data_IF_867930228048
#
_entry.id   IF_867930228048
#
_cell.length_a   1.000
_cell.length_b   1.000
_cell.length_c   1.000
_cell.angle_alpha   90.00
_cell.angle_beta   90.00
_cell.angle_gamma   90.00
#
_symmetry.space_group_name_H-M   'P 1'
#
loop_
_entity.id
_entity.type
_entity.pdbx_description
1 polymer ?
#
# COMPACT_ATOMS: atom_id res chain seq x y z
N UNK A 1 -20.43 -10.29 -4.98
CA UNK A 1 -19.39 -10.11 -3.89
C UNK A 1 -19.43 -8.58 -3.73
N UNK A 2 -19.81 -8.58 -2.28
CA UNK A 2 -19.90 -6.64 -1.83
C UNK A 2 -18.52 -6.69 -1.70
N UNK A 3 -18.44 -5.24 -1.55
CA UNK A 3 -17.07 -4.75 -0.97
C UNK A 3 -16.40 -5.22 0.12
N UNK A 4 -17.45 -5.14 1.38
CA UNK A 4 -16.88 -6.19 2.61
C UNK A 4 -16.16 -7.54 2.61
N UNK A 5 -16.94 -8.10 1.35
CA UNK A 5 -16.75 -9.38 1.16
C UNK A 5 -15.41 -9.51 0.49
N UNK A 6 -15.03 -8.76 -0.45
CA UNK A 6 -13.83 -8.94 -1.31
C UNK A 6 -12.57 -8.69 -0.27
N UNK A 7 -12.70 -7.55 0.40
CA UNK A 7 -11.66 -6.94 1.24
C UNK A 7 -11.62 -8.53 2.40
N UNK A 8 -12.69 -8.52 2.85
CA UNK A 8 -12.65 -9.99 3.94
C UNK A 8 -11.53 -11.34 3.28
N UNK A 9 -12.12 -11.00 1.55
CA UNK A 9 -11.47 -12.48 1.15
C UNK A 9 -9.69 -12.02 1.13
N UNK A 10 -9.03 -11.13 0.88
CA UNK A 10 -8.03 -10.70 0.64
C UNK A 10 -7.57 -10.42 2.27
N UNK A 11 -8.08 -10.28 3.61
CA UNK A 11 -7.46 -10.38 4.53
C UNK A 11 -6.81 -11.78 4.95
N UNK A 12 -8.00 -12.91 4.51
CA UNK A 12 -8.10 -14.13 4.72
C UNK A 12 -6.96 -14.92 3.71
N UNK A 13 -6.58 -14.33 2.52
CA UNK A 13 -5.51 -15.07 1.62
C UNK A 13 -4.13 -14.69 2.23
N UNK A 14 -4.23 -13.22 2.58
CA UNK A 14 -2.85 -12.65 3.74
C UNK A 14 -2.60 -13.26 4.36
N UNK A 15 -3.12 -13.66 5.40
CA UNK A 15 -3.38 -14.43 6.11
C UNK A 15 -2.64 -15.82 6.63
N UNK A 16 -3.46 -16.30 5.16
CA UNK A 16 -3.08 -17.87 4.51
C UNK A 16 -1.52 -17.84 4.18
N UNK A 17 -0.69 -16.92 3.29
CA UNK A 17 -0.01 -16.81 2.85
C UNK A 17 1.50 -16.15 3.54
N UNK A 18 0.88 -15.68 4.45
CA UNK A 18 2.22 -14.85 5.28
C UNK A 18 2.95 -15.48 5.49
N UNK A 19 3.49 -16.77 5.39
CA UNK A 19 4.64 -17.71 5.78
C UNK A 19 5.51 -17.27 4.41
N UNK A 20 5.17 -17.48 3.59
CA UNK A 20 5.59 -17.87 2.11
C UNK A 20 5.65 -16.33 1.74
N UNK A 21 4.93 -15.57 1.81
CA UNK A 21 4.85 -14.63 1.14
C UNK A 21 6.43 -13.28 2.06
N UNK A 22 6.42 -13.53 3.19
CA UNK A 22 7.01 -12.97 4.04
C UNK A 22 8.73 -13.63 4.07
N UNK A 23 8.74 -15.08 3.23
CA UNK A 23 10.00 -15.90 3.15
C UNK A 23 10.30 -14.96 1.88
N UNK A 24 9.69 -14.73 1.36
CA UNK A 24 10.17 -13.66 -0.08
C UNK A 24 10.69 -12.76 -0.19
N UNK A 25 9.56 -11.75 0.39
CA UNK A 25 9.42 -10.75 -0.02
C UNK A 25 9.83 -9.76 1.42
N UNK A 26 9.46 -10.65 3.03
CA UNK A 26 9.33 -9.76 3.95
C UNK A 26 11.01 -8.91 4.54
N UNK A 27 11.93 -9.01 3.77
CA UNK A 27 13.59 -8.71 4.07
C UNK A 27 14.03 -7.71 3.01
N UNK A 28 14.19 -7.59 1.94
CA UNK A 28 14.30 -6.72 0.93
C UNK A 28 13.48 -6.00 0.78
N UNK A 29 14.00 -4.51 0.49
CA UNK A 29 12.94 -3.37 0.19
C UNK A 29 13.35 -3.52 -1.52
N UNK A 30 11.85 -3.77 -1.85
CA UNK A 30 11.74 -2.75 -3.78
C UNK A 30 12.01 -1.36 -3.76
N UNK A 31 11.70 -1.26 -4.70
CA UNK A 31 11.74 0.37 -5.49
C UNK A 31 12.74 1.41 -4.55
N UNK A 32 13.48 0.78 -4.30
CA UNK A 32 14.61 1.67 -3.25
C UNK A 32 14.69 3.03 -3.74
N UNK A 33 15.07 3.18 -5.30
CA UNK A 33 14.83 4.45 -5.87
C UNK A 33 13.61 5.45 -5.44
N UNK A 34 12.70 4.99 -6.31
CA UNK A 34 11.78 5.42 -5.59
C UNK A 34 11.65 6.17 -3.85
N UNK A 35 11.67 4.65 -3.21
CA UNK A 35 11.50 5.56 -1.59
C UNK A 35 12.83 6.18 -1.02
N UNK A 36 13.47 6.58 -1.75
CA UNK A 36 14.78 7.41 -1.65
C UNK A 36 14.29 8.86 -2.42
N UNK A 37 14.08 8.43 -3.54
CA UNK A 37 13.02 9.83 -4.28
C UNK A 37 12.33 10.29 -2.99
N UNK A 38 11.27 9.64 -2.76
CA UNK A 38 10.09 10.18 -1.60
C UNK A 38 10.62 10.59 -0.77
N UNK A 39 11.74 9.66 0.13
CA UNK A 39 12.64 10.47 1.23
C UNK A 39 12.99 11.60 1.32
N UNK A 40 13.65 11.85 -0.15
CA UNK A 40 14.42 13.22 -0.01
C UNK A 40 13.38 14.60 -0.60
N UNK A 41 12.28 14.07 -0.45
CA UNK A 41 10.86 16.09 -0.12
C UNK A 41 10.34 15.33 1.21
N UNK A 42 11.19 14.66 2.47
CA UNK A 42 11.07 14.82 3.58
C UNK A 42 11.66 15.39 4.51
N UNK A 43 11.31 16.27 5.42
CA UNK A 43 12.23 16.48 6.93
C UNK A 43 12.42 15.80 7.85
N UNK A 44 13.59 15.79 8.59
CA UNK A 44 13.99 14.58 9.02
C UNK A 44 12.79 14.72 10.83
N UNK A 45 12.70 13.54 11.24
CA UNK A 45 11.87 13.24 12.05
C UNK A 45 10.06 13.39 11.50
N UNK A 46 9.42 13.15 10.26
CA UNK A 46 8.61 12.97 9.35
C UNK A 46 7.79 12.38 10.29
N UNK A 47 6.78 12.15 10.42
CA UNK A 47 5.60 11.28 10.50
C UNK A 47 4.95 10.72 9.91
N UNK A 48 5.32 9.03 8.98
CA UNK A 48 4.99 8.40 7.93
C UNK A 48 4.30 7.48 8.37
N UNK A 49 2.77 7.02 7.86
CA UNK A 49 2.31 5.73 7.73
C UNK A 49 2.38 5.05 6.81
N UNK A 50 2.48 3.76 7.03
CA UNK A 50 2.98 2.66 5.92
C UNK A 50 1.63 1.79 6.10
N UNK A 51 0.71 2.14 4.69
CA UNK A 51 -0.80 1.64 4.60
C UNK A 51 -1.20 0.00 3.93
N UNK A 52 -0.91 -0.74 4.59
CA UNK A 52 -0.98 -1.81 3.62
C UNK A 52 0.48 -2.20 3.91
N UNK A 53 1.49 -2.16 5.16
CA UNK A 53 2.40 -2.55 4.99
C UNK A 53 3.28 -3.61 5.22
N UNK A 54 2.22 -4.64 5.59
CA UNK A 54 2.00 -6.07 5.79
C UNK A 54 3.78 -6.65 7.02
N UNK A 55 4.38 -7.38 6.45
CA UNK A 55 5.52 -7.22 7.78
C UNK A 55 6.20 -6.50 7.92
N UNK A 56 5.83 -5.16 8.05
CA UNK A 56 6.68 -3.52 8.40
C UNK A 56 8.16 -3.54 7.94
N UNK A 57 8.50 -4.16 6.74
CA UNK A 57 10.32 -3.59 6.61
C UNK A 57 10.29 -2.50 6.00
N UNK A 58 9.01 -1.69 4.88
CA UNK A 58 9.09 -0.10 4.59
C UNK A 58 9.25 0.81 5.86
N UNK A 59 8.50 0.61 6.94
CA UNK A 59 8.69 1.13 8.12
C UNK A 59 9.70 0.69 8.94
N UNK A 60 9.91 0.06 9.36
CA UNK A 60 11.39 -0.46 9.28
C UNK A 60 12.70 0.31 8.43
N UNK A 61 12.87 0.34 7.39
CA UNK A 61 13.64 0.95 7.10
C UNK A 61 13.49 2.61 7.25
N UNK A 62 12.48 3.16 7.19
CA UNK A 62 12.35 4.95 7.57
C UNK A 62 12.47 4.91 8.64
N UNK A 63 12.39 3.97 9.96
CA UNK A 63 12.78 4.14 11.37
C UNK A 63 14.44 4.52 11.77
N UNK A 64 14.82 3.40 10.43
CA UNK A 64 16.50 3.33 10.75
C UNK A 64 17.40 4.59 9.45
N UNK A 65 16.23 5.16 9.02
CA UNK A 65 16.42 6.69 8.48
C UNK A 65 16.50 7.78 9.33
N UNK A 66 15.64 7.62 10.51
CA UNK A 66 15.86 8.67 11.51
C UNK A 66 14.03 9.13 11.61
N UNK A 67 12.87 8.42 10.69
CA UNK A 67 11.59 9.05 10.61
C UNK A 67 11.51 8.22 11.80
N UNK A 68 9.73 8.98 11.94
CA UNK A 68 9.09 8.40 12.92
C UNK A 68 7.79 7.17 12.13
N UNK A 69 7.98 5.91 12.07
CA UNK A 69 7.27 5.37 11.18
C UNK A 69 6.33 4.48 11.72
N UNK A 70 4.97 4.00 11.57
CA UNK A 70 4.21 3.21 12.16
C UNK A 70 3.84 2.60 11.08
N UNK A 71 3.88 1.16 11.02
CA UNK A 71 3.04 0.09 10.03
C UNK A 71 1.52 -0.05 10.18
N UNK A 72 0.72 -0.45 9.25
CA UNK A 72 -0.56 -0.38 9.30
C UNK A 72 -1.10 -1.14 8.54
N UNK A 73 -1.62 -2.53 8.65
CA UNK A 73 -2.04 -3.51 8.45
C UNK A 73 -3.33 -3.95 8.87
N UNK A 74 -4.79 -5.04 8.66
CA UNK A 74 -5.21 -5.95 8.83
C UNK A 74 -5.18 -7.18 8.93
N UNK A 75 -3.36 -7.84 8.44
CA UNK A 75 -3.25 -8.92 8.49
C UNK A 75 -3.01 -9.53 10.18
N UNK A 76 -3.05 -10.19 10.99
CA UNK A 76 -3.02 -10.93 12.17
C UNK A 76 -1.54 -11.62 11.84
N UNK A 77 -1.23 -12.02 11.10
CA UNK A 77 -0.33 -13.00 10.43
C UNK A 77 1.15 -12.03 10.61
N UNK A 78 0.91 -10.81 9.23
CA UNK A 78 1.51 -9.93 8.83
C UNK A 78 2.07 -9.21 10.08
N UNK A 79 1.41 -8.63 11.25
CA UNK A 79 1.20 -8.29 12.11
C UNK A 79 2.68 -9.10 13.35
N UNK A 80 2.35 -10.68 12.99
CA UNK A 80 3.48 -11.40 13.94
C UNK A 80 4.53 -10.68 13.69
N UNK A 81 4.59 -11.08 12.20
CA UNK A 81 6.14 -10.93 11.65
C UNK A 81 6.40 -9.74 11.59
N UNK A 82 6.04 -8.81 11.71
CA UNK A 82 6.60 -6.97 12.17
C UNK A 82 6.94 -7.25 13.52
N UNK A 83 6.56 -7.80 14.66
CA UNK A 83 6.90 -8.01 15.96
C UNK A 83 8.17 -8.67 16.30
N UNK A 84 8.15 -10.31 15.35
CA UNK A 84 9.26 -10.96 15.82
C UNK A 84 10.54 -10.12 14.69
N UNK A 85 10.47 -9.66 13.81
CA UNK A 85 12.07 -9.23 12.49
C UNK A 85 11.91 -7.70 12.87
N UNK A 86 10.99 -7.10 13.24
CA UNK A 86 11.09 -5.41 13.19
C UNK A 86 10.55 -4.55 14.43
N UNK A 87 11.04 -5.32 15.67
CA UNK A 87 10.24 -5.03 17.13
C UNK A 87 10.12 -3.50 17.74
N UNK A 88 11.15 -2.97 16.47
CA UNK A 88 11.03 -1.15 17.06
C UNK A 88 9.73 -0.49 15.91
N UNK A 89 9.20 -1.40 15.38
CA UNK A 89 8.52 -0.79 14.38
C UNK A 89 6.78 -0.81 14.73
N UNK A 90 6.14 0.39 15.07
CA UNK A 90 5.01 0.05 15.88
C UNK A 90 3.93 0.09 14.94
N UNK A 91 2.50 -0.93 15.15
CA UNK A 91 2.13 -1.28 14.04
C UNK A 91 0.34 -1.29 14.83
N UNK A 92 -0.57 -0.83 14.06
CA UNK A 92 -1.85 -0.47 14.13
C UNK A 92 -2.35 -1.90 13.08
N UNK A 93 -3.13 -2.76 13.49
CA UNK A 93 -4.14 -3.68 13.24
C UNK A 93 -5.00 -3.84 12.85
N UNK A 94 -5.69 -2.59 11.76
CA UNK A 94 -6.80 -2.58 11.29
C UNK A 94 -6.87 -2.91 10.09
N UNK A 95 -8.20 -2.53 9.21
CA UNK A 95 -8.32 -2.15 7.77
C UNK A 95 -8.01 -0.58 7.88
N UNK A 96 -7.58 -0.80 6.19
CA UNK A 96 -7.16 1.01 5.86
C UNK A 96 -8.38 1.48 5.95
N UNK A 97 -9.07 1.35 6.07
CA UNK A 97 -10.54 2.00 5.22
C UNK A 97 -10.86 2.86 6.56
N UNK A 98 -10.43 2.25 7.36
CA UNK A 98 -11.22 3.03 9.04
C UNK A 98 -9.79 4.16 9.65
N UNK A 99 -8.77 4.34 8.19
CA UNK A 99 -7.36 5.03 9.02
C UNK A 99 -7.88 6.24 9.81
N UNK A 100 -9.04 7.08 9.31
CA UNK A 100 -9.75 8.12 10.17
C UNK A 100 -9.90 7.71 11.70
N UNK A 101 -10.18 6.78 12.39
CA UNK A 101 -10.25 6.43 13.07
C UNK A 101 -9.51 6.49 14.17
N UNK A 102 -7.93 6.48 13.17
CA UNK A 102 -6.69 6.08 14.34
C UNK A 102 -5.78 8.05 14.03
N UNK A 103 -6.02 8.51 12.96
CA UNK A 103 -5.47 9.28 12.88
C UNK A 103 -6.11 10.77 12.94
N UNK A 104 -5.99 12.08 13.63
CA UNK A 104 -6.55 13.55 13.10
C UNK A 104 -5.96 13.71 11.80
N UNK A 105 -7.36 14.63 11.41
CA UNK A 105 -6.75 15.75 10.11
C UNK A 105 -5.63 16.34 10.56
N UNK A 106 -4.90 16.60 9.08
CA UNK A 106 -3.98 17.55 9.38
C UNK A 106 -2.51 16.83 10.51
N UNK A 107 -2.63 15.25 10.60
CA UNK A 107 -1.51 15.11 11.40
C UNK A 107 -0.38 14.50 11.60
N UNK A 108 -0.38 13.75 10.12
CA UNK A 108 0.66 13.08 9.31
C UNK A 108 1.83 14.08 8.37
N UNK A 109 2.61 13.78 7.97
CA UNK A 109 3.58 14.39 7.00
C UNK A 109 3.50 13.93 5.86
N UNK A 110 3.45 11.76 6.31
CA UNK A 110 3.55 11.84 5.10
C UNK A 110 2.74 10.27 5.35
N UNK A 111 2.51 9.87 3.87
CA UNK A 111 1.62 8.28 4.07
C UNK A 111 2.66 7.55 2.64
N UNK A 112 2.86 6.06 3.01
CA UNK A 112 3.07 5.10 2.13
C UNK A 112 1.95 4.08 1.54
N UNK A 113 1.92 3.48 0.71
CA UNK A 113 1.07 2.47 0.76
C UNK A 113 1.47 1.80 -1.02
N UNK A 114 2.59 0.94 -0.55
CA UNK A 114 2.92 0.00 -1.79
C UNK A 114 2.55 -1.33 -2.09
N UNK A 115 1.94 -1.81 -2.88
CA UNK A 115 1.47 -2.77 -3.63
C UNK A 115 0.29 -3.34 -2.56
N UNK A 116 -0.51 -2.52 -1.73
CA UNK A 116 -1.53 -2.68 -1.23
C UNK A 116 -3.01 -1.92 -2.10
N UNK A 117 -3.05 -1.11 -2.40
CA UNK A 117 -4.60 -0.39 -2.94
C UNK A 117 -5.24 -0.55 -3.90
N UNK A 118 -4.40 -1.39 -4.60
CA UNK A 118 -5.15 -2.81 -5.79
C UNK A 118 -6.07 -3.70 -4.97
N UNK A 119 -5.88 -4.04 -3.68
CA UNK A 119 -6.78 -4.84 -3.17
C UNK A 119 -8.13 -3.83 -2.87
N UNK A 120 -8.16 -2.65 -3.03
CA UNK A 120 -9.28 -2.28 -2.23
C UNK A 120 -10.22 -1.73 -3.25
N UNK A 121 -11.19 -2.57 -2.91
CA UNK A 121 -12.71 -1.89 -4.40
C UNK A 121 -13.00 -0.92 -5.15
N UNK A 122 -12.67 -0.79 -6.52
CA UNK A 122 -13.22 0.60 -6.90
C UNK A 122 -14.26 1.51 -6.40
N UNK A 123 -15.38 1.12 -5.82
CA UNK A 123 -16.45 1.90 -4.74
C UNK A 123 -16.11 2.49 -3.60
N UNK A 124 -15.15 1.91 -2.85
CA UNK A 124 -14.20 2.50 -1.38
C UNK A 124 -12.82 3.10 -1.81
N UNK A 125 -12.23 2.98 -3.14
CA UNK A 125 -11.20 3.98 -3.57
C UNK A 125 -11.03 5.26 -3.20
N UNK A 126 -12.22 5.89 -3.83
CA UNK A 126 -12.56 7.26 -3.82
C UNK A 126 -12.11 8.18 -2.23
N UNK A 127 -13.24 7.51 -1.30
CA UNK A 127 -13.20 7.92 0.29
C UNK A 127 -11.81 7.53 0.64
N UNK A 128 -11.04 6.46 0.52
CA UNK A 128 -10.08 6.40 0.85
C UNK A 128 -9.22 7.39 0.64
N UNK A 129 -8.70 7.67 -0.44
CA UNK A 129 -8.21 9.03 -1.26
C UNK A 129 -8.46 10.84 -0.49
N UNK A 130 -9.84 10.62 -0.30
CA UNK A 130 -10.12 12.13 0.37
C UNK A 130 -9.85 11.49 2.01
N UNK A 131 -10.01 10.19 2.26
CA UNK A 131 -9.55 10.05 3.74
C UNK A 131 -8.60 10.54 4.14
N UNK A 132 -7.27 9.83 3.03
CA UNK A 132 -6.00 9.75 3.11
C UNK A 132 -5.41 11.19 3.05
N UNK A 133 -5.99 12.48 2.29
CA UNK A 133 -6.05 13.67 2.48
C UNK A 133 -6.21 14.61 3.66
N UNK A 134 -7.39 14.13 4.12
CA UNK A 134 -8.03 14.12 5.23
C UNK A 134 -7.12 14.73 6.44
N UNK A 135 -6.17 13.30 6.56
CA UNK A 135 -5.22 13.17 7.61
C UNK A 135 -3.89 13.82 7.57
N UNK A 136 -3.20 13.66 6.39
CA UNK A 136 -1.73 14.91 5.92
C UNK A 136 -1.90 16.01 5.97
N UNK A 137 -0.80 16.29 6.70
CA UNK A 137 -0.85 18.22 6.50
C UNK A 137 -0.76 18.52 5.46
N UNK A 138 -0.91 20.13 5.14
CA UNK A 138 -0.63 20.75 4.04
C UNK A 138 0.56 20.33 3.68
N UNK A 139 0.78 20.18 2.24
CA UNK A 139 1.85 19.68 1.82
C UNK A 139 2.28 18.37 1.81
N UNK A 140 1.52 18.16 2.77
CA UNK A 140 1.86 16.40 2.88
C UNK A 140 1.89 14.87 1.79
N UNK A 141 2.46 14.08 2.02
CA UNK A 141 2.92 13.78 0.44
C UNK A 141 2.67 11.99 1.00
N UNK A 142 1.89 11.92 -0.53
CA UNK A 142 1.56 10.48 -0.53
C UNK A 142 1.97 9.60 -1.93
N UNK A 143 2.65 8.45 -1.18
CA UNK A 143 3.74 7.67 -2.12
C UNK A 143 2.38 6.05 -2.31
N UNK A 144 2.31 5.81 -3.82
CA UNK A 144 1.78 4.88 -4.06
C UNK A 144 1.69 3.93 -4.81
N UNK A 145 1.75 3.27 -4.90
CA UNK A 145 1.54 1.98 -6.60
C UNK A 145 0.04 1.27 -6.70
N UNK A 146 -0.46 1.28 -8.14
CA UNK A 146 -1.25 0.63 -8.25
C UNK A 146 -1.14 -0.16 -9.96
N UNK A 147 -1.46 -0.81 -9.75
CA UNK A 147 -1.78 -1.65 -10.94
C UNK A 147 -2.43 -1.12 -11.95
N UNK A 148 -1.58 -0.96 -13.23
CA UNK A 148 -2.29 -0.63 -14.53
C UNK A 148 -3.46 -1.46 -15.54
N UNK A 149 -4.42 -0.96 -15.72
CA UNK A 149 -5.44 -1.90 -16.62
C UNK A 149 -6.76 -1.43 -16.25
N UNK A 150 -7.62 -2.30 -16.99
CA UNK A 150 -9.46 -1.82 -16.32
C UNK A 150 -10.18 -2.91 -15.74
N UNK A 151 -10.55 -2.27 -14.71
CA UNK A 151 -11.97 -3.42 -13.73
C UNK A 151 -11.33 -3.97 -12.58
N UNK A 152 -11.86 -5.11 -12.06
CA UNK A 152 -11.66 -6.08 -11.04
C UNK A 152 -11.93 -6.98 -11.47
N UNK A 153 -11.56 -7.86 -11.07
CA UNK A 153 -10.86 -9.51 -10.86
C UNK A 153 -10.64 -10.41 -9.95
N UNK A 154 -10.74 -12.14 -9.97
CA UNK A 154 -10.25 -12.52 -9.31
C UNK A 154 -9.10 -13.03 -9.91
N UNK A 155 -7.31 -13.37 -9.84
CA UNK A 155 -6.34 -13.40 -10.38
C UNK A 155 -6.05 -14.88 -9.76
N UNK A 156 -5.55 -15.60 -10.57
CA UNK A 156 -4.45 -16.86 -9.72
C UNK A 156 -3.24 -16.30 -9.27
N UNK A 157 -3.01 -17.07 -7.87
CA UNK A 157 -2.00 -16.64 -6.78
C UNK A 157 -1.65 -17.84 -6.52
N UNK A 158 -0.22 -18.21 -6.47
CA UNK A 158 0.47 -19.30 -6.88
C UNK A 158 0.59 -19.67 -5.33
N UNK A 159 0.87 -18.81 -4.30
CA UNK A 159 0.83 -19.12 -2.89
C UNK A 159 -0.17 -19.37 -2.25
N UNK A 160 -1.78 -19.22 -2.63
CA UNK A 160 -3.00 -19.80 -2.48
C UNK A 160 -3.45 -21.08 -3.24
N UNK A 161 -2.57 -21.59 -4.65
CA UNK A 161 -2.86 -22.81 -5.18
C UNK A 161 -2.30 -23.70 -3.96
N UNK A 162 -1.33 -23.55 -3.42
CA UNK A 162 -0.67 -24.69 -2.21
C UNK A 162 -1.69 -24.38 -0.94
N UNK A 163 -2.67 -23.50 -1.17
CA UNK A 163 -3.65 -23.79 0.24
C UNK A 163 -4.83 -24.24 0.06
N UNK A 164 -4.94 -24.90 -1.41
CA UNK A 164 -6.27 -25.43 -1.87
C UNK A 164 -7.26 -24.30 -2.35
N UNK A 165 -6.95 -22.89 -2.35
CA UNK A 165 -7.20 -21.89 -2.81
C UNK A 165 -6.95 -20.82 -4.22
N UNK A 166 -7.04 -20.29 -5.36
CA UNK A 166 -6.42 -20.01 -6.35
C UNK A 166 -6.85 -18.95 -6.93
N UNK A 167 -7.53 -18.17 -6.37
CA UNK A 167 -7.18 -16.67 -6.76
C UNK A 167 -7.62 -15.35 -5.24
N UNK A 168 -7.02 -14.36 -5.78
CA UNK A 168 -6.63 -13.59 -5.13
C UNK A 168 -7.43 -11.85 -6.06
N UNK A 169 -8.59 -11.27 -4.80
CA UNK A 169 -8.86 -10.10 -5.76
C UNK A 169 -7.59 -8.92 -5.89
N UNK A 170 -8.43 -8.65 -6.89
CA UNK A 170 -7.31 -7.42 -7.57
C UNK A 170 -8.39 -6.68 -8.56
N UNK A 171 -7.88 -5.21 -8.10
CA UNK A 171 -8.31 -4.29 -8.79
C UNK A 171 -7.41 -3.53 -10.02
N UNK A 172 -7.71 -2.70 -11.03
CA UNK A 172 -6.73 -2.33 -11.71
C UNK A 172 -7.44 -1.17 -12.55
N UNK A 173 -6.61 0.18 -12.37
CA UNK A 173 -6.88 1.20 -12.69
C UNK A 173 -6.13 1.75 -14.18
N UNK A 174 -7.13 2.74 -15.16
CA UNK A 174 -6.38 3.72 -16.38
C UNK A 174 -6.02 4.32 -16.01
N UNK A 175 -4.91 5.22 -16.24
CA UNK A 175 -4.11 6.31 -15.86
C UNK A 175 -4.93 7.64 -15.30
N UNK A 176 -6.04 7.72 -16.52
CA UNK A 176 -7.44 8.70 -16.52
C UNK A 176 -7.84 8.87 -14.96
N UNK A 177 -8.57 7.10 -14.71
CA UNK A 177 -9.13 7.41 -13.19
C UNK A 177 -8.37 7.64 -12.17
N UNK A 178 -6.34 7.54 -12.25
CA UNK A 178 -5.67 7.66 -11.26
C UNK A 178 -5.91 9.35 -10.73
N UNK A 179 -5.69 10.26 -12.43
CA UNK A 179 -5.71 11.11 -12.62
C UNK A 179 -6.77 11.92 -11.97
N UNK A 180 -7.88 11.50 -12.42
CA UNK A 180 -9.30 11.82 -11.59
C UNK A 180 -9.33 11.83 -10.13
N UNK A 181 -8.94 10.63 -9.61
CA UNK A 181 -9.17 10.13 -8.37
C UNK A 181 -8.28 11.12 -7.41
N UNK A 182 -6.59 11.48 -8.31
CA UNK A 182 -6.03 12.64 -7.52
C UNK A 182 -6.43 13.94 -7.34
N UNK A 183 -7.15 14.47 -8.95
CA UNK A 183 -7.64 15.67 -8.94
C UNK A 183 -8.67 15.71 -8.25
N UNK A 184 -10.01 14.65 -7.62
CA UNK A 184 -11.25 14.93 -6.98
C UNK A 184 -10.87 14.93 -5.65
N UNK A 185 -9.49 14.30 -5.01
CA UNK A 185 -9.14 14.04 -3.95
C UNK A 185 -8.14 15.29 -3.61
N UNK A 186 -8.06 16.27 -4.32
CA UNK A 186 -7.43 17.34 -3.98
C UNK A 186 -5.45 17.36 -3.57
N UNK A 187 -4.69 16.46 -4.72
CA UNK A 187 -3.31 15.96 -4.68
C UNK A 187 -2.71 16.64 -6.18
N UNK A 188 -1.48 17.10 -6.04
CA UNK A 188 -0.70 17.33 -7.15
C UNK A 188 0.36 16.07 -7.04
N UNK A 189 0.09 15.49 -8.62
CA UNK A 189 1.66 14.19 -8.54
C UNK A 189 2.57 15.40 -8.99
N UNK A 190 3.89 14.89 -8.32
CA UNK A 190 4.92 15.44 -8.07
C UNK A 190 6.20 15.01 -9.10
N UNK A 191 5.63 13.55 -8.95
CA UNK A 191 6.79 12.40 -9.55
C UNK A 191 6.05 11.26 -9.73
N UNK A 192 6.29 10.80 -10.61
CA UNK A 192 5.75 8.96 -11.39
C UNK A 192 6.55 8.59 -12.35
N UNK A 193 6.08 7.19 -12.54
CA UNK A 193 7.23 6.37 -13.23
C UNK A 193 5.88 5.43 -13.13
N UNK A 194 6.39 4.62 -14.45
CA UNK A 194 5.78 3.50 -14.84
C UNK A 194 6.68 2.77 -15.07
N UNK A 195 6.94 1.02 -14.52
CA UNK A 195 7.11 -0.36 -14.50
C UNK A 195 6.22 -0.98 -15.54
N UNK A 196 6.83 -1.92 -16.40
CA UNK A 196 6.78 -3.10 -16.53
C UNK A 196 7.36 -4.25 -15.54
N UNK A 197 6.21 -5.01 -14.62
CA UNK A 197 6.66 -5.73 -13.98
C UNK A 197 6.82 -6.88 -14.19
N UNK A 198 7.53 -8.19 -14.48
CA UNK A 198 7.94 -9.29 -15.33
C UNK A 198 8.23 -9.83 -14.09
N UNK A 199 8.41 -11.30 -14.24
CA UNK A 199 8.89 -12.48 -13.14
C UNK A 199 8.17 -13.60 -12.87
N UNK A 200 8.55 -14.59 -12.35
CA UNK A 200 7.32 -15.76 -11.32
C UNK A 200 6.54 -15.45 -10.55
N UNK A 201 6.93 -14.45 -10.00
CA UNK A 201 5.59 -13.80 -9.04
C UNK A 201 4.39 -12.60 -9.36
N UNK A 202 4.89 -12.34 -10.75
CA UNK A 202 3.70 -11.54 -11.25
C UNK A 202 2.64 -12.06 -11.44
N UNK A 203 1.49 -11.52 -11.57
CA UNK A 203 0.04 -11.86 -11.72
C UNK A 203 0.22 -11.81 -13.22
N UNK A 204 -0.16 -13.02 -14.07
CA UNK A 204 -0.38 -12.88 -15.54
C UNK A 204 1.20 -13.25 -15.94
N UNK A 205 0.50 -14.38 -17.00
CA UNK A 205 1.92 -14.61 -18.72
C UNK A 205 2.60 -13.88 -18.53
N UNK A 206 2.27 -12.62 -19.22
CA UNK A 206 2.78 -11.92 -19.25
C UNK A 206 3.52 -10.29 -18.81
N UNK A 207 3.36 -10.37 -17.37
CA UNK A 207 3.50 -9.80 -16.47
C UNK A 207 2.71 -8.25 -16.36
N UNK A 208 3.00 -7.50 -15.83
CA UNK A 208 2.13 -6.44 -15.09
C UNK A 208 2.09 -5.03 -15.26
N UNK A 209 1.73 -3.99 -16.05
CA UNK A 209 2.11 -2.38 -16.12
C UNK A 209 1.49 -1.61 -14.47
N UNK A 210 2.37 -1.33 -14.06
CA UNK A 210 2.29 -0.64 -12.56
C UNK A 210 3.29 0.60 -12.79
N UNK A 211 1.94 1.48 -12.10
CA UNK A 211 2.52 2.82 -12.21
C UNK A 211 3.01 2.99 -10.30
N UNK A 212 3.80 4.02 -10.10
CA UNK A 212 4.25 4.97 -8.59
C UNK A 212 4.23 6.19 -8.87
N UNK A 213 3.29 6.24 -7.93
CA UNK A 213 3.22 8.27 -7.70
C UNK A 213 4.16 8.85 -6.38
N UNK A 214 4.38 10.10 -6.34
CA UNK A 214 4.61 10.72 -5.20
C UNK A 214 3.77 11.78 -5.86
N UNK A 215 2.12 11.84 -4.69
CA UNK A 215 1.75 12.86 -4.87
C UNK A 215 1.94 14.08 -3.47
N UNK A 216 1.56 14.87 -3.56
CA UNK A 216 1.69 16.65 -2.53
C UNK A 216 -0.21 16.89 -2.44
N UNK A 217 -0.86 16.97 -1.37
CA UNK A 217 -1.66 17.29 -0.72
C UNK A 217 -1.52 19.15 -1.28
N UNK A 218 -2.77 19.42 -1.95
CA UNK A 218 -3.00 21.27 -2.14
C UNK A 218 -3.06 21.41 -0.69
N UNK A 219 -2.49 22.39 -0.88
CA UNK A 219 -2.66 23.89 -0.20
C UNK A 219 -4.33 24.41 0.13
#
# INVERSE_FOLDING_TARGET
MDSIDKRNSVKKDYNLIADQYFAEYGIELEDIELINKFKSFLDKDSTIVDLGGGAGKLSNYFIQKGFNSTCYDFSENMRNYAQRNFPDVPFILDDILNVNNHFSSNSLEAITSMYSLFHIPKEDINQLFLDINNILKENGLFCFSLQLGNGEEFVDEPYLKEKGKNVLYMNYFTKNEIYDLLNESNFDIIYEIEKHETGDNVIGEDGNDAIYIIARKRS
#
